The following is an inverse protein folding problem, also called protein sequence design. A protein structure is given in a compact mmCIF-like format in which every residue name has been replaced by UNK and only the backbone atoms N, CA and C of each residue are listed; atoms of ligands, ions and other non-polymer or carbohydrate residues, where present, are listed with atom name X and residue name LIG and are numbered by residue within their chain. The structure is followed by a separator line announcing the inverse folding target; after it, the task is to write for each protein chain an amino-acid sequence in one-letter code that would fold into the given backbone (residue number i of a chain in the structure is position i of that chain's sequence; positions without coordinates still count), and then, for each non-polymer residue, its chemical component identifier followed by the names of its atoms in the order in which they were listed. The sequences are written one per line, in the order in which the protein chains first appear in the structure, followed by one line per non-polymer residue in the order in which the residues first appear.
data_IF_585775851203
#
_entry.id   IF_585775851203
#
_cell.length_a   1.000
_cell.length_b   1.000
_cell.length_c   1.000
_cell.angle_alpha   90.00
_cell.angle_beta   90.00
_cell.angle_gamma   90.00
#
_symmetry.space_group_name_H-M   'P 1'
#
loop_
_entity.id
_entity.type
_entity.pdbx_description
1 polymer ?
#
# COMPACT_ATOMS: atom_id res chain seq x y z
N UNK A 1 -34.73 -44.16 -45.48
CA UNK A 1 -35.08 -42.66 -46.20
C UNK A 1 -34.67 -42.21 -44.71
N UNK A 2 -34.28 -41.09 -44.81
CA UNK A 2 -34.20 -40.05 -43.22
C UNK A 2 -35.23 -39.75 -42.85
N UNK A 3 -35.40 -40.21 -41.26
CA UNK A 3 -36.18 -38.57 -40.34
C UNK A 3 -35.63 -39.02 -39.29
N UNK A 4 -34.64 -38.20 -38.59
CA UNK A 4 -34.69 -37.54 -37.56
C UNK A 4 -34.28 -36.32 -37.19
N UNK A 5 -34.29 -35.26 -37.40
CA UNK A 5 -33.99 -33.94 -37.43
C UNK A 5 -34.82 -33.16 -36.25
N UNK A 6 -34.48 -32.98 -35.23
CA UNK A 6 -34.39 -31.32 -34.53
C UNK A 6 -34.34 -31.74 -33.05
N UNK A 7 -32.78 -30.74 -32.90
CA UNK A 7 -32.23 -31.33 -31.36
C UNK A 7 -33.08 -30.14 -30.55
N UNK A 8 -33.80 -30.64 -29.28
CA UNK A 8 -34.10 -30.52 -28.13
C UNK A 8 -33.07 -29.38 -27.28
N UNK A 9 -33.23 -28.65 -26.76
CA UNK A 9 -32.72 -27.05 -26.36
C UNK A 9 -31.64 -27.77 -25.27
N UNK A 10 -30.26 -27.10 -25.20
CA UNK A 10 -29.55 -26.74 -24.37
C UNK A 10 -29.93 -25.29 -23.62
N UNK A 11 -29.99 -25.71 -22.04
CA UNK A 11 -30.29 -24.20 -21.67
C UNK A 11 -29.94 -24.26 -19.80
N UNK A 12 -28.36 -24.78 -19.67
CA UNK A 12 -28.30 -25.20 -18.21
C UNK A 12 -27.67 -24.02 -17.92
N UNK A 13 -28.59 -23.13 -17.20
CA UNK A 13 -28.14 -21.87 -16.31
C UNK A 13 -27.83 -22.55 -15.36
N UNK A 14 -26.19 -22.26 -15.02
CA UNK A 14 -25.50 -22.23 -13.96
C UNK A 14 -25.80 -20.74 -13.05
N UNK A 15 -26.71 -20.56 -11.82
CA UNK A 15 -26.78 -18.97 -11.68
C UNK A 15 -24.90 -19.07 -10.39
N UNK A 16 -24.29 -18.39 -11.25
CA UNK A 16 -22.99 -17.71 -10.37
C UNK A 16 -23.25 -16.90 -9.20
N UNK A 17 -23.17 -17.21 -8.32
CA UNK A 17 -23.53 -16.78 -6.78
C UNK A 17 -22.33 -15.94 -6.30
N UNK A 18 -21.77 -14.48 -7.00
CA UNK A 18 -20.98 -13.23 -6.56
C UNK A 18 -21.89 -13.51 -5.33
N UNK A 19 -21.18 -14.37 -3.90
CA UNK A 19 -21.30 -13.54 -2.47
C UNK A 19 -20.03 -12.11 -2.39
N UNK A 20 -21.41 -11.14 -2.59
CA UNK A 20 -20.23 -9.74 -2.16
C UNK A 20 -20.28 -9.60 -0.57
N UNK A 21 -19.20 -10.30 -0.02
CA UNK A 21 -18.70 -9.78 1.45
C UNK A 21 -18.40 -8.42 1.81
N UNK A 22 -19.35 -7.69 2.13
CA UNK A 22 -18.94 -6.47 2.06
C UNK A 22 -18.44 -6.29 3.74
N UNK A 23 -17.30 -6.27 4.10
CA UNK A 23 -16.43 -6.13 5.44
C UNK A 23 -16.72 -4.59 5.62
N UNK A 24 -17.88 -3.76 5.63
CA UNK A 24 -17.81 -2.61 6.27
C UNK A 24 -16.99 -2.26 7.74
N UNK A 25 -15.41 -2.23 7.47
CA UNK A 25 -15.14 -1.57 9.25
C UNK A 25 -15.74 -1.00 9.77
N UNK A 26 -16.06 -1.09 11.06
CA UNK A 26 -16.77 -0.48 11.98
C UNK A 26 -15.47 0.12 13.01
N UNK A 27 -15.62 1.06 13.21
CA UNK A 27 -14.08 2.11 13.81
C UNK A 27 -14.47 1.71 15.12
N UNK A 28 -12.59 1.04 15.26
CA UNK A 28 -11.83 0.84 16.73
C UNK A 28 -11.14 2.58 16.43
N UNK A 29 -11.52 3.35 17.84
CA UNK A 29 -10.35 4.49 18.18
C UNK A 29 -9.38 4.17 19.07
N UNK A 30 -8.40 3.78 18.03
CA UNK A 30 -7.07 4.52 18.74
C UNK A 30 -6.28 4.08 17.78
N UNK A 31 -5.84 5.61 17.42
CA UNK A 31 -4.59 6.32 16.66
C UNK A 31 -3.05 5.85 17.23
N UNK A 32 -3.35 4.45 17.39
CA UNK A 32 -1.53 3.59 17.29
C UNK A 32 -1.33 3.52 15.39
N UNK A 33 -1.56 4.35 14.82
CA UNK A 33 -1.16 4.25 13.29
C UNK A 33 0.00 3.22 13.09
N UNK A 34 -0.49 2.09 12.48
CA UNK A 34 0.22 0.68 11.87
C UNK A 34 1.72 1.24 11.03
N UNK A 35 2.89 0.90 12.46
CA UNK A 35 3.88 1.59 12.68
C UNK A 35 4.23 0.22 12.35
N UNK A 36 4.62 -0.49 10.85
CA UNK A 36 5.51 -1.13 10.33
C UNK A 36 5.87 -2.73 11.05
N UNK A 37 4.72 -3.28 11.07
CA UNK A 37 4.79 -4.43 12.11
C UNK A 37 5.04 -5.65 10.51
N UNK A 38 5.01 -4.98 9.20
CA UNK A 38 4.78 -6.04 8.00
C UNK A 38 5.09 -4.99 6.67
N UNK A 39 5.83 -3.82 6.62
CA UNK A 39 6.06 -3.33 5.82
C UNK A 39 7.08 -3.55 4.56
N UNK A 40 7.53 -3.40 3.33
CA UNK A 40 8.28 -3.97 2.97
C UNK A 40 9.32 -2.45 2.69
N UNK A 41 9.77 -1.57 3.99
CA UNK A 41 10.11 -0.76 4.68
C UNK A 41 11.80 -0.47 4.60
N UNK A 42 12.54 0.25 4.84
CA UNK A 42 14.02 0.43 5.47
C UNK A 42 13.87 0.46 6.83
N UNK A 43 13.33 -1.03 7.11
CA UNK A 43 13.12 -1.07 8.75
C UNK A 43 14.59 -1.07 9.30
N UNK A 44 14.42 0.07 10.44
CA UNK A 44 15.51 0.43 11.68
C UNK A 44 16.27 -1.15 11.80
N UNK A 45 15.52 -1.76 12.27
CA UNK A 45 15.86 -3.17 13.03
C UNK A 45 16.66 -4.18 11.94
N UNK A 46 16.51 -3.97 10.77
CA UNK A 46 17.13 -4.81 10.20
C UNK A 46 18.89 -4.18 9.36
N UNK A 47 18.21 -2.55 9.11
CA UNK A 47 19.48 -2.14 8.91
C UNK A 47 20.75 -1.39 10.35
N UNK A 48 20.04 -2.21 11.47
CA UNK A 48 21.13 -2.19 12.93
C UNK A 48 21.52 -3.61 12.50
N UNK A 49 21.33 -4.62 12.01
CA UNK A 49 21.74 -5.87 11.98
C UNK A 49 23.29 -6.34 10.41
N UNK A 50 23.36 -5.31 9.84
CA UNK A 50 23.91 -4.80 8.77
C UNK A 50 25.44 -4.82 9.20
N UNK A 51 26.10 -4.73 10.21
CA UNK A 51 27.22 -4.36 10.64
C UNK A 51 28.14 -3.13 9.88
N UNK A 52 27.13 -2.07 9.97
CA UNK A 52 27.17 -1.06 9.42
C UNK A 52 28.71 -0.26 10.12
N UNK A 53 29.64 0.27 9.09
CA UNK A 53 30.49 0.81 9.55
C UNK A 53 30.15 2.52 9.58
N UNK A 54 30.61 2.86 10.77
CA UNK A 54 30.82 4.25 11.32
C UNK A 54 30.41 5.27 10.62
N UNK A 55 31.31 5.05 9.11
CA UNK A 55 31.09 6.54 8.10
C UNK A 55 30.13 6.18 7.41
N UNK A 56 29.36 4.77 7.30
CA UNK A 56 27.94 4.75 6.92
C UNK A 56 27.15 4.82 7.40
N UNK A 57 27.17 4.79 8.59
CA UNK A 57 26.10 4.66 9.36
C UNK A 57 26.09 6.29 9.54
N UNK A 58 26.83 7.40 9.76
CA UNK A 58 26.79 8.83 9.53
C UNK A 58 26.57 9.64 7.96
N UNK A 59 26.80 8.34 6.80
CA UNK A 59 26.50 9.18 5.81
C UNK A 59 24.86 9.06 5.82
N UNK A 60 24.36 7.38 6.37
CA UNK A 60 22.77 7.58 6.04
C UNK A 60 21.90 8.54 7.62
N UNK A 61 22.77 8.63 8.38
CA UNK A 61 22.15 9.63 8.94
C UNK A 61 22.38 11.20 8.43
N UNK A 62 22.90 11.52 7.88
CA UNK A 62 23.02 13.13 7.42
C UNK A 62 22.15 12.57 6.12
N UNK A 63 21.37 11.49 5.42
CA UNK A 63 20.33 11.68 4.67
C UNK A 63 19.47 11.21 4.87
N UNK A 64 19.10 10.99 6.11
CA UNK A 64 17.70 10.77 6.74
C UNK A 64 17.68 12.20 7.20
N UNK A 65 18.49 13.09 7.25
CA UNK A 65 18.03 14.40 8.01
C UNK A 65 18.22 15.33 6.74
N UNK A 66 18.67 15.34 5.67
CA UNK A 66 18.44 16.24 4.41
C UNK A 66 16.93 15.75 4.24
N UNK A 67 17.04 14.36 3.94
CA UNK A 67 14.97 14.10 3.79
C UNK A 67 13.86 14.64 4.78
N UNK A 68 14.86 14.41 6.19
CA UNK A 68 13.33 15.21 7.24
C UNK A 68 13.65 16.96 7.29
N UNK A 69 14.39 17.49 6.75
CA UNK A 69 14.55 18.86 6.45
C UNK A 69 13.42 19.37 5.20
N UNK A 70 14.00 18.49 4.06
CA UNK A 70 13.11 18.26 2.50
C UNK A 70 11.71 17.95 3.14
N UNK A 71 11.57 17.35 4.09
CA UNK A 71 9.82 16.97 4.04
C UNK A 71 9.70 18.02 4.85
N UNK A 72 10.44 18.66 5.89
CA UNK A 72 9.30 19.68 6.42
C UNK A 72 9.24 21.00 6.32
N UNK A 73 9.64 21.25 5.38
CA UNK A 73 9.84 22.53 4.24
C UNK A 73 8.52 22.21 3.35
N UNK A 74 8.49 21.12 2.71
CA UNK A 74 7.81 20.42 1.92
C UNK A 74 6.07 21.28 2.77
N UNK A 75 5.73 20.72 3.99
CA UNK A 75 4.88 20.30 4.66
C UNK A 75 4.69 21.77 5.00
N UNK A 76 5.64 22.73 5.75
CA UNK A 76 5.43 24.00 6.21
C UNK A 76 4.94 25.50 4.60
N UNK A 77 5.33 25.04 3.61
CA UNK A 77 5.22 25.75 2.39
C UNK A 77 3.78 25.31 1.47
N UNK A 78 3.35 23.99 1.77
CA UNK A 78 2.33 23.66 0.85
C UNK A 78 1.28 23.07 1.68
N UNK A 79 1.15 23.13 2.98
CA UNK A 79 0.23 23.32 3.91
C UNK A 79 -1.30 23.67 3.27
N UNK A 80 -2.13 24.97 2.73
CA UNK A 80 -2.91 25.43 2.36
C UNK A 80 -3.58 24.50 1.04
N UNK A 81 -2.05 24.41 0.14
CA UNK A 81 -2.55 23.56 -0.94
C UNK A 81 -3.39 22.15 -0.75
N UNK A 82 -2.19 21.13 0.17
CA UNK A 82 -2.89 20.28 0.71
C UNK A 82 -3.73 20.46 1.01
N UNK A 83 -4.41 21.05 1.41
CA UNK A 83 -5.54 20.94 2.74
C UNK A 83 -7.11 21.19 1.43
N UNK A 84 -6.53 22.14 0.04
CA UNK A 84 -7.37 22.75 -0.41
C UNK A 84 -7.58 21.53 -1.83
N UNK A 85 -5.91 20.71 -1.44
CA UNK A 85 -6.09 19.49 -2.72
C UNK A 85 -7.19 18.36 -1.82
N UNK A 86 -7.16 17.76 -0.46
CA UNK A 86 -7.97 16.62 0.11
C UNK A 86 -8.98 17.61 0.01
N UNK A 87 -9.61 18.54 0.73
CA UNK A 87 -10.81 18.88 0.26
C UNK A 87 -11.60 18.67 -0.63
N UNK A 88 -10.87 19.03 -1.77
CA UNK A 88 -11.10 18.86 -3.45
C UNK A 88 -11.73 17.70 -3.36
N UNK A 89 -10.64 16.89 -3.51
CA UNK A 89 -10.77 15.09 -3.87
C UNK A 89 -12.15 14.63 -2.99
N UNK A 90 -12.41 15.16 -1.47
CA UNK A 90 -13.47 14.48 -0.68
C UNK A 90 -14.69 14.99 -1.27
N UNK A 91 -15.24 16.24 -2.05
CA UNK A 91 -16.00 17.01 -2.85
C UNK A 91 -16.04 16.26 -3.87
N UNK A 92 -15.34 15.98 -4.92
CA UNK A 92 -15.44 14.95 -5.66
C UNK A 92 -16.10 13.56 -5.32
N UNK A 93 -15.63 12.91 -4.51
CA UNK A 93 -15.89 11.66 -4.34
C UNK A 93 -17.61 11.70 -3.64
N UNK A 94 -17.31 12.71 -2.70
CA UNK A 94 -19.08 13.07 -2.15
C UNK A 94 -19.97 13.09 -3.41
N UNK A 95 -19.67 14.34 -4.33
CA UNK A 95 -20.38 14.38 -5.40
C UNK A 95 -20.79 12.88 -5.89
N UNK A 96 -20.09 12.01 -6.37
CA UNK A 96 -19.90 10.73 -7.02
C UNK A 96 -21.41 9.53 -5.82
N UNK A 97 -20.99 10.01 -4.68
CA UNK A 97 -21.78 9.06 -3.83
C UNK A 97 -23.13 9.64 -3.52
N UNK A 98 -23.88 10.52 -3.34
CA UNK A 98 -24.62 11.13 -3.58
C UNK A 98 -25.62 11.57 -4.82
N UNK A 99 -24.54 11.55 -5.61
CA UNK A 99 -25.66 11.79 -6.95
C UNK A 99 -27.25 10.40 -7.63
N UNK A 100 -28.28 11.20 -7.87
CA UNK A 100 -29.10 10.89 -8.36
C UNK A 100 -28.90 9.20 -8.74
N UNK A 101 -27.48 9.18 -9.94
CA UNK A 101 -27.16 7.74 -10.78
C UNK A 101 -25.61 8.45 -10.46
N UNK A 102 -25.25 6.96 -10.41
CA UNK A 102 -23.79 6.26 -10.55
C UNK A 102 -23.16 6.56 -11.67
N UNK A 103 -22.10 8.21 -11.83
CA UNK A 103 -21.51 8.86 -13.00
C UNK A 103 -19.95 7.27 -12.97
N UNK A 104 -20.18 6.20 -13.94
CA UNK A 104 -18.91 5.48 -13.43
C UNK A 104 -17.53 5.95 -14.87
N UNK A 105 -17.86 6.84 -15.65
CA UNK A 105 -16.88 7.75 -16.26
C UNK A 105 -16.08 8.55 -15.26
N UNK A 106 -16.34 9.82 -14.41
CA UNK A 106 -16.21 10.23 -13.51
C UNK A 106 -15.58 9.55 -12.85
N UNK A 107 -15.91 8.61 -11.75
CA UNK A 107 -15.52 7.26 -10.68
C UNK A 107 -14.17 6.92 -11.25
N UNK A 108 -14.16 6.68 -12.71
CA UNK A 108 -12.62 5.72 -13.30
C UNK A 108 -11.61 7.18 -13.08
N UNK A 109 -12.02 8.84 -13.90
CA UNK A 109 -11.28 9.47 -13.81
C UNK A 109 -10.73 10.00 -12.61
N UNK A 110 -11.38 9.85 -11.89
CA UNK A 110 -11.31 10.04 -10.29
C UNK A 110 -9.94 9.06 -9.60
N UNK A 111 -10.39 7.58 -10.02
CA UNK A 111 -9.69 6.52 -9.46
C UNK A 111 -8.12 6.80 -10.03
N UNK A 112 -7.87 7.45 -11.72
CA UNK A 112 -6.88 7.83 -12.53
C UNK A 112 -6.02 8.57 -11.35
N UNK A 113 -6.66 10.12 -10.99
CA UNK A 113 -5.93 10.73 -10.47
C UNK A 113 -5.02 10.34 -9.33
N UNK A 114 -5.91 9.41 -8.67
CA UNK A 114 -5.73 8.85 -7.51
C UNK A 114 -4.39 7.74 -7.71
N UNK A 115 -4.21 7.08 -8.69
CA UNK A 115 -3.41 5.95 -9.23
C UNK A 115 -2.14 7.31 -9.23
N UNK A 116 -2.18 8.14 -9.99
CA UNK A 116 -1.03 8.38 -10.74
C UNK A 116 -0.41 9.49 -9.59
N UNK A 117 -0.95 9.92 -8.61
CA UNK A 117 -0.34 10.70 -7.28
C UNK A 117 0.09 9.54 -6.71
N UNK A 118 -0.50 8.62 -6.29
CA UNK A 118 0.47 7.23 -5.77
C UNK A 118 1.53 6.41 -6.30
N UNK A 119 1.82 6.42 -7.93
CA UNK A 119 2.56 5.82 -8.45
C UNK A 119 3.73 7.11 -8.21
N UNK A 120 3.57 8.52 -8.30
CA UNK A 120 4.49 9.57 -8.29
C UNK A 120 5.76 9.57 -6.62
N UNK A 121 4.04 9.29 -6.20
CA UNK A 121 5.19 8.99 -4.37
C UNK A 121 5.43 7.97 -4.38
N UNK A 122 5.00 6.48 -4.85
CA UNK A 122 6.26 5.50 -4.53
C UNK A 122 7.19 5.52 -5.54
N UNK A 123 7.70 6.06 -6.57
CA UNK A 123 8.53 5.92 -7.50
C UNK A 123 10.02 6.85 -6.34
N UNK A 124 9.47 8.10 -6.22
CA UNK A 124 9.73 8.77 -4.97
C UNK A 124 10.96 7.72 -3.70
N UNK A 125 9.51 7.41 -3.14
CA UNK A 125 10.19 6.56 -2.08
C UNK A 125 11.19 4.89 -2.69
N UNK A 126 10.57 4.98 -3.77
CA UNK A 126 11.72 3.87 -4.26
C UNK A 126 13.35 4.33 -4.26
N UNK A 127 13.36 5.43 -4.86
CA UNK A 127 14.52 6.30 -5.53
C UNK A 127 15.42 6.80 -4.13
N UNK A 128 14.71 7.01 -3.06
CA UNK A 128 14.91 7.48 -1.60
C UNK A 128 15.58 5.68 -1.10
N UNK A 129 14.98 4.58 -1.17
CA UNK A 129 15.49 3.65 -0.72
C UNK A 129 16.22 2.96 -1.65
N UNK A 130 16.81 3.21 -2.98
CA UNK A 130 18.16 2.88 -3.84
C UNK A 130 19.05 3.70 -3.18
N UNK A 131 18.78 5.16 -3.07
CA UNK A 131 20.28 6.28 -2.50
C UNK A 131 20.57 5.44 -1.48
N UNK A 132 19.91 4.97 -0.06
CA UNK A 132 20.08 4.81 0.88
C UNK A 132 21.15 2.96 0.91
N UNK A 133 20.49 2.32 0.12
CA UNK A 133 20.75 0.83 0.03
C UNK A 133 22.57 0.64 -0.94
N UNK A 134 22.66 2.08 -1.74
CA UNK A 134 24.06 2.17 -2.54
C UNK A 134 25.04 2.43 -1.26
N UNK A 135 24.81 2.74 -0.15
CA UNK A 135 25.74 2.86 0.89
C UNK A 135 26.45 2.01 1.37
N UNK A 136 25.87 0.46 0.96
CA UNK A 136 25.88 -0.87 1.55
C UNK A 136 27.24 -1.91 0.67
N UNK A 137 27.69 -2.16 1.36
CA UNK A 137 28.84 -3.45 0.37
C UNK A 137 27.90 -4.24 -0.23
N UNK A 138 28.00 -4.97 -1.06
CA UNK A 138 27.70 -5.98 -1.82
C UNK A 138 27.24 -7.15 -0.65
N UNK A 139 27.88 -7.62 0.34
CA UNK A 139 27.70 -8.49 0.95
C UNK A 139 26.46 -8.23 2.21
N UNK A 140 26.61 -6.69 2.60
CA UNK A 140 25.43 -6.50 3.52
C UNK A 140 24.27 -6.43 2.65
N UNK A 141 24.34 -6.36 1.41
CA UNK A 141 22.84 -6.08 0.48
C UNK A 141 22.09 -7.45 0.94
N UNK A 142 23.20 -8.59 0.34
CA UNK A 142 22.86 -10.10 0.41
C UNK A 142 22.12 -10.28 1.81
N UNK A 143 22.77 -9.64 2.81
CA UNK A 143 22.25 -9.90 4.69
C UNK A 143 21.17 -8.97 4.34
N UNK A 144 21.36 -7.99 3.78
CA UNK A 144 19.92 -7.11 3.61
C UNK A 144 18.60 -7.53 2.90
N UNK A 145 18.93 -8.79 1.90
CA UNK A 145 17.67 -9.46 1.50
C UNK A 145 17.04 -10.60 2.44
N UNK A 146 18.24 -11.47 2.72
CA UNK A 146 18.43 -12.49 3.59
C UNK A 146 17.18 -11.98 5.04
N UNK A 147 17.70 -10.59 5.91
CA UNK A 147 16.81 -10.37 6.85
C UNK A 147 15.74 -9.99 6.27
N UNK A 148 15.47 -9.43 5.46
CA UNK A 148 13.94 -8.91 4.67
C UNK A 148 12.98 -10.06 4.51
N UNK A 149 13.53 -11.16 4.35
CA UNK A 149 12.73 -12.35 3.72
C UNK A 149 12.20 -12.89 5.52
N UNK A 150 13.13 -12.97 6.25
CA UNK A 150 12.94 -13.22 7.80
C UNK A 150 11.85 -12.61 8.33
N UNK A 151 11.93 -11.17 8.33
CA UNK A 151 11.00 -10.24 8.63
C UNK A 151 9.60 -10.66 8.12
N UNK A 152 9.74 -10.82 6.71
CA UNK A 152 8.11 -11.11 5.88
C UNK A 152 7.64 -12.19 6.53
N UNK A 153 8.46 -13.53 6.87
CA UNK A 153 7.81 -14.49 7.07
C UNK A 153 7.11 -14.20 8.65
N UNK A 154 8.09 -14.06 9.77
CA UNK A 154 7.53 -13.49 11.05
C UNK A 154 6.15 -12.37 11.02
N UNK A 155 6.10 -11.94 9.93
CA UNK A 155 5.21 -11.31 9.91
C UNK A 155 4.02 -11.97 9.41
N UNK A 156 3.91 -12.35 8.56
CA UNK A 156 2.62 -13.70 7.99
C UNK A 156 2.20 -14.11 9.17
N UNK A 157 3.48 -15.03 9.84
CA UNK A 157 3.18 -15.36 11.46
C UNK A 157 2.14 -15.08 12.08
N UNK A 158 2.29 -13.91 12.54
CA UNK A 158 2.05 -13.06 13.12
C UNK A 158 0.86 -12.48 13.20
N UNK A 159 0.72 -12.23 11.84
CA UNK A 159 -0.75 -11.68 11.15
C UNK A 159 -1.80 -12.76 11.12
N UNK A 160 -1.05 -14.26 10.49
CA UNK A 160 -2.24 -15.58 10.93
C UNK A 160 -2.54 -15.98 12.21
N UNK A 161 -1.29 -15.53 12.98
CA UNK A 161 -2.25 -16.10 15.10
C UNK A 161 -2.67 -14.96 15.44
N UNK A 162 -2.77 -13.45 14.79
CA UNK A 162 -4.04 -12.54 15.13
C UNK A 162 -5.16 -12.93 14.74
N UNK A 163 -5.57 -13.30 13.23
CA UNK A 163 -6.67 -14.13 12.47
C UNK A 163 -7.28 -14.97 13.49
N UNK A 164 -6.54 -16.03 13.67
CA UNK A 164 -7.01 -17.37 14.64
C UNK A 164 -7.54 -16.63 15.82
N UNK A 165 -7.28 -15.99 16.15
CA UNK A 165 -7.36 -15.29 17.97
C UNK A 165 -8.79 -14.69 17.40
N UNK A 166 -9.14 -13.76 16.78
CA UNK A 166 -10.20 -13.24 16.16
C UNK A 166 -11.18 -13.91 15.62
N UNK A 167 -11.45 -15.07 15.62
CA UNK A 167 -11.74 -15.82 14.95
C UNK A 167 -12.46 -17.14 16.52
N UNK A 168 -11.62 -17.21 17.01
CA UNK A 168 -12.10 -17.80 18.49
C UNK A 168 -12.52 -16.64 19.55
N UNK A 169 -12.60 -15.55 19.51
CA UNK A 169 -13.76 -14.82 20.88
C UNK A 169 -14.96 -14.58 19.99
#
# INVERSE_FOLDING_TARGET
MKTAKKLVLAAVVLPLTLGTASAFAFGGKDHKGHRGECGMGMDRGIMRQLDLTDAQKDQLKEMREANKAEMKAKFADGHEARMAERQAHHDKVQALLLADNFDEAAANDLAKEMVEKQTERRVKMLEKKHQMLSVLTPEQKEKFVELQKERQQECGEKMQKRMKKHHES
#
